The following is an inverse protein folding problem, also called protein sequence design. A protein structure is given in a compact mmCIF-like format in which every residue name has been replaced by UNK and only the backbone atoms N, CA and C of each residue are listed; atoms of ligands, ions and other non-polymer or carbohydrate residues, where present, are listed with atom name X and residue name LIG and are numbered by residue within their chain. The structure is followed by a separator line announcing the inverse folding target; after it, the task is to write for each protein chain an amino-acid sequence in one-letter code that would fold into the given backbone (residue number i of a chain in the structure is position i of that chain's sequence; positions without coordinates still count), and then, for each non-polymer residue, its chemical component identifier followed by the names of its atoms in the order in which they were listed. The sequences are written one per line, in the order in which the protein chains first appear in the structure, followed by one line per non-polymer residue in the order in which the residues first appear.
data_IF_091894383195
#
_entry.id   IF_091894383195
#
_cell.length_a   1.000
_cell.length_b   1.000
_cell.length_c   1.000
_cell.angle_alpha   90.00
_cell.angle_beta   90.00
_cell.angle_gamma   90.00
#
_symmetry.space_group_name_H-M   'P 1'
#
loop_
_entity.id
_entity.type
_entity.pdbx_description
1 polymer ?
#
# COMPACT_ATOMS: atom_id res chain seq x y z
N UNK A 1 9.96 35.80 -13.61
CA UNK A 1 10.55 36.53 -12.77
C UNK A 1 9.72 36.94 -11.53
N UNK A 2 10.17 36.33 -10.36
CA UNK A 2 9.25 36.79 -9.70
C UNK A 2 9.31 38.26 -8.94
N UNK A 3 8.01 39.33 -8.90
CA UNK A 3 7.97 40.51 -8.46
C UNK A 3 8.63 40.93 -7.02
N UNK A 4 9.68 41.28 -6.86
CA UNK A 4 10.78 42.16 -5.69
C UNK A 4 9.63 42.35 -4.75
N UNK A 5 9.58 42.62 -3.74
CA UNK A 5 8.43 43.28 -2.56
C UNK A 5 9.29 44.57 -2.90
N UNK A 6 7.83 45.46 -3.32
CA UNK A 6 7.68 46.97 -3.29
C UNK A 6 7.88 47.44 -2.01
N UNK A 7 9.15 48.10 -1.88
CA UNK A 7 9.58 49.45 -0.64
C UNK A 7 8.48 50.22 0.42
N UNK A 8 7.17 50.26 -0.64
CA UNK A 8 6.81 51.26 0.04
C UNK A 8 5.43 50.32 0.72
N UNK A 9 5.24 50.87 2.54
CA UNK A 9 4.40 50.48 3.13
C UNK A 9 2.38 50.73 2.55
N UNK A 10 2.65 50.83 1.47
CA UNK A 10 1.23 51.60 0.42
C UNK A 10 0.39 49.98 0.48
N UNK A 11 -0.68 49.80 0.85
CA UNK A 11 -1.29 48.34 0.15
C UNK A 11 -2.13 48.95 -0.87
N UNK A 12 -1.54 48.33 -1.89
CA UNK A 12 -1.94 48.30 -2.84
C UNK A 12 -3.42 47.42 -3.19
N UNK A 13 -4.67 47.75 -4.20
CA UNK A 13 -5.75 47.53 -4.12
C UNK A 13 -5.48 45.30 -4.12
N UNK A 14 -4.19 45.26 -5.02
CA UNK A 14 -4.05 43.74 -5.79
C UNK A 14 -3.68 42.83 -4.19
N UNK A 15 -2.84 43.91 -3.30
CA UNK A 15 -2.67 43.28 -2.10
C UNK A 15 -4.16 43.16 -0.74
N UNK A 16 -4.31 44.00 -0.97
CA UNK A 16 -5.85 44.14 -0.10
C UNK A 16 -6.64 42.71 -0.76
N UNK A 17 -7.21 42.93 -1.62
CA UNK A 17 -8.04 41.72 -1.81
C UNK A 17 -7.39 40.29 -1.69
N UNK A 18 -5.80 40.12 -1.76
CA UNK A 18 -5.07 39.24 -1.84
C UNK A 18 -5.01 38.53 0.09
N UNK A 19 -5.02 39.64 1.04
CA UNK A 19 -5.14 39.60 2.18
C UNK A 19 -6.74 38.36 2.41
N UNK A 20 -7.70 39.46 1.98
CA UNK A 20 -9.05 39.49 2.09
C UNK A 20 -9.36 37.72 1.76
N UNK A 21 -8.93 37.62 0.74
CA UNK A 21 -9.03 35.69 0.20
C UNK A 21 -8.02 34.73 1.17
N UNK A 22 -6.80 35.07 1.63
CA UNK A 22 -6.30 34.91 2.66
C UNK A 22 -7.27 34.48 3.65
N UNK A 23 -7.84 35.91 4.70
CA UNK A 23 -8.87 35.54 5.65
C UNK A 23 -10.40 34.91 5.10
N UNK A 24 -10.51 34.97 4.07
CA UNK A 24 -11.87 33.74 3.74
C UNK A 24 -11.25 32.02 3.60
N UNK A 25 -10.20 31.80 3.54
CA UNK A 25 -9.70 30.70 3.46
C UNK A 25 -9.36 30.41 4.71
N UNK A 26 -9.16 31.65 5.86
CA UNK A 26 -8.67 30.66 7.22
C UNK A 26 -10.27 30.37 7.80
N UNK A 27 -11.60 31.30 7.78
CA UNK A 27 -12.35 31.30 7.93
C UNK A 27 -13.10 29.93 7.48
N UNK A 28 -13.36 29.60 6.20
CA UNK A 28 -13.74 28.43 6.14
C UNK A 28 -12.76 27.03 6.71
N UNK A 29 -11.61 27.56 6.62
CA UNK A 29 -10.85 26.23 7.85
C UNK A 29 -11.60 26.12 9.06
N UNK A 30 -11.84 27.39 9.57
CA UNK A 30 -12.84 27.47 10.84
C UNK A 30 -13.72 26.35 11.29
N UNK A 31 -14.30 26.69 10.22
CA UNK A 31 -15.84 26.62 9.91
C UNK A 31 -15.90 25.34 9.57
N UNK A 32 -15.02 24.36 9.05
CA UNK A 32 -14.88 22.93 8.18
C UNK A 32 -14.21 22.18 9.50
N UNK A 33 -13.12 22.66 10.35
CA UNK A 33 -12.05 22.04 11.51
C UNK A 33 -12.91 21.87 12.58
N UNK A 34 -14.08 20.83 13.13
CA UNK A 34 -14.07 20.95 14.90
C UNK A 34 -13.36 20.06 15.41
N UNK A 35 -12.68 19.41 14.83
CA UNK A 35 -11.86 18.54 16.00
C UNK A 35 -10.39 18.44 16.27
N UNK A 36 -9.64 20.17 15.60
CA UNK A 36 -8.44 20.44 15.98
C UNK A 36 -8.44 20.60 17.70
N UNK A 37 -7.58 20.08 18.87
CA UNK A 37 -7.40 20.58 19.82
C UNK A 37 -5.75 21.41 19.68
N UNK A 38 -6.01 22.64 20.76
CA UNK A 38 -4.72 22.99 20.88
C UNK A 38 -4.04 22.41 22.02
N UNK A 39 -2.85 22.87 22.58
CA UNK A 39 -2.37 22.86 23.90
C UNK A 39 -1.92 24.58 24.55
N UNK A 40 -2.06 24.91 26.05
CA UNK A 40 -2.73 25.85 26.34
C UNK A 40 -1.14 26.62 25.80
N UNK A 41 -0.68 26.26 25.69
CA UNK A 41 0.95 26.98 25.24
C UNK A 41 1.02 27.68 24.15
N UNK A 42 0.09 26.96 22.86
CA UNK A 42 0.19 26.77 21.76
C UNK A 42 -0.85 27.92 21.33
N UNK A 43 -2.54 27.80 22.55
CA UNK A 43 -3.10 28.45 22.39
C UNK A 43 -3.13 29.87 22.80
N UNK A 44 -2.11 30.29 23.58
CA UNK A 44 -1.31 31.61 24.15
C UNK A 44 -0.80 32.37 22.94
N UNK A 45 0.36 31.31 22.71
CA UNK A 45 1.39 31.92 21.47
C UNK A 45 0.12 32.36 19.96
N UNK A 46 -0.77 31.57 20.07
CA UNK A 46 -1.39 31.95 18.81
C UNK A 46 -2.47 33.20 19.22
N UNK A 47 -2.83 33.18 20.07
CA UNK A 47 -3.64 34.92 21.08
C UNK A 47 -2.75 36.03 20.41
N UNK A 48 -1.37 36.04 21.13
CA UNK A 48 -0.78 36.90 21.10
C UNK A 48 -0.31 37.24 19.79
N UNK A 49 0.03 36.03 18.72
CA UNK A 49 0.13 36.46 17.43
C UNK A 49 -1.01 36.54 16.39
N UNK A 50 -1.93 36.54 16.74
CA UNK A 50 -3.67 37.31 16.28
C UNK A 50 -3.77 38.72 16.66
N UNK A 51 -3.60 38.88 18.09
CA UNK A 51 -3.65 40.14 18.10
C UNK A 51 -2.49 40.88 17.86
N UNK A 52 -1.03 40.82 17.55
CA UNK A 52 -0.47 41.26 16.97
C UNK A 52 -1.01 41.64 15.28
N UNK A 53 -1.24 40.71 14.96
CA UNK A 53 -1.69 40.50 13.30
C UNK A 53 -3.02 41.92 13.03
N UNK A 54 -3.94 41.70 14.38
CA UNK A 54 -5.49 42.44 14.17
C UNK A 54 -4.40 43.83 14.30
N UNK A 55 -3.25 44.02 15.10
CA UNK A 55 -2.96 45.37 15.40
C UNK A 55 -2.38 46.53 13.72
N UNK A 56 -2.09 45.08 12.93
CA UNK A 56 -1.32 45.62 11.79
C UNK A 56 -2.52 45.91 10.66
N UNK A 57 -3.33 44.70 10.99
CA UNK A 57 -4.45 44.88 9.58
C UNK A 57 -5.30 45.55 10.00
N UNK A 58 -5.60 45.75 11.23
CA UNK A 58 -7.12 47.07 11.04
C UNK A 58 -7.11 48.55 10.53
N UNK A 59 -5.79 48.64 10.14
CA UNK A 59 -6.11 49.98 9.58
C UNK A 59 -6.35 49.81 8.30
N UNK A 60 -5.99 48.78 7.73
CA UNK A 60 -6.28 48.46 5.90
C UNK A 60 -7.38 47.29 5.72
N UNK A 61 -7.62 46.57 6.29
CA UNK A 61 -8.71 45.51 6.61
C UNK A 61 -10.25 45.65 7.02
N UNK A 62 -11.12 46.05 6.90
CA UNK A 62 -12.37 46.13 7.81
C UNK A 62 -12.79 44.78 8.55
N UNK A 63 -12.74 43.62 7.90
CA UNK A 63 -13.01 42.18 7.75
C UNK A 63 -12.28 41.15 8.94
N UNK A 64 -11.18 41.93 8.93
CA UNK A 64 -9.75 40.85 9.47
C UNK A 64 -10.29 40.96 11.20
N UNK A 65 -10.66 42.16 11.55
CA UNK A 65 -10.87 42.16 13.25
C UNK A 65 -11.65 41.05 13.64
N UNK A 66 -12.65 40.85 12.68
CA UNK A 66 -14.08 39.39 13.14
C UNK A 66 -13.67 38.35 13.28
N UNK A 67 -12.92 38.13 11.75
CA UNK A 67 -12.34 36.56 11.50
C UNK A 67 -11.07 36.14 12.71
N UNK A 68 -10.67 37.17 13.55
CA UNK A 68 -9.11 37.06 14.05
C UNK A 68 -9.78 36.72 15.49
N UNK A 69 -10.46 38.11 15.92
CA UNK A 69 -11.69 37.29 17.33
C UNK A 69 -12.86 36.50 17.23
N UNK A 70 -13.29 35.56 16.00
CA UNK A 70 -13.75 34.28 15.74
C UNK A 70 -12.47 33.11 16.14
N UNK A 71 -11.30 33.40 15.27
CA UNK A 71 -9.98 32.03 15.80
C UNK A 71 -9.64 32.60 16.64
N UNK A 72 -9.61 33.50 17.67
CA UNK A 72 -9.73 33.87 19.12
C UNK A 72 -10.57 33.16 20.31
N UNK A 73 -11.66 33.26 19.70
CA UNK A 73 -12.89 32.62 20.95
C UNK A 73 -12.58 30.93 20.43
N UNK A 74 -12.57 30.52 19.17
CA UNK A 74 -12.35 29.44 18.43
C UNK A 74 -11.00 28.79 19.67
N UNK A 75 -9.71 28.96 20.00
CA UNK A 75 -8.89 28.54 20.02
C UNK A 75 -9.28 28.75 21.72
N UNK A 76 -10.08 29.68 22.65
CA UNK A 76 -10.42 30.17 23.88
C UNK A 76 -10.89 28.92 24.11
N UNK A 77 -12.06 28.59 23.51
CA UNK A 77 -13.44 28.09 23.84
C UNK A 77 -12.78 26.05 24.14
N UNK A 78 -11.19 26.09 23.20
CA UNK A 78 -10.83 24.83 22.68
C UNK A 78 -9.38 24.55 23.74
N UNK A 79 -9.20 25.68 24.56
CA UNK A 79 -7.72 25.30 25.51
C UNK A 79 -8.58 25.30 26.58
N UNK A 80 -9.50 26.35 27.26
CA UNK A 80 -10.18 26.21 28.55
C UNK A 80 -10.69 24.15 28.79
N UNK A 81 -10.89 23.49 27.89
CA UNK A 81 -11.20 22.55 27.68
C UNK A 81 -10.48 21.80 28.69
N UNK A 82 -8.95 21.76 28.94
CA UNK A 82 -8.30 20.92 29.93
C UNK A 82 -8.76 21.17 31.15
N UNK A 83 -9.18 22.33 31.75
CA UNK A 83 -9.73 22.83 32.88
C UNK A 83 -11.11 21.18 33.78
N UNK A 84 -11.91 21.13 32.87
CA UNK A 84 -13.13 20.69 33.25
C UNK A 84 -13.28 18.99 33.54
N UNK A 85 -11.72 18.63 33.15
CA UNK A 85 -11.19 16.69 33.05
C UNK A 85 -10.62 16.67 34.37
N UNK A 86 -9.99 17.99 35.13
CA UNK A 86 -8.77 18.24 36.06
C UNK A 86 -9.59 18.53 37.55
N UNK A 87 -10.99 19.03 37.57
CA UNK A 87 -11.54 19.42 38.85
C UNK A 87 -12.11 18.01 39.33
N UNK A 88 -12.25 16.95 39.21
CA UNK A 88 -13.49 16.05 39.56
C UNK A 88 -12.65 14.80 40.06
N UNK A 89 -11.40 15.12 40.30
CA UNK A 89 -10.33 13.50 40.78
C UNK A 89 -9.54 14.13 41.84
N UNK A 90 -10.06 14.74 42.70
CA UNK A 90 -9.30 14.74 44.59
C UNK A 90 -10.06 15.18 45.83
N UNK A 91 -10.82 13.95 45.80
CA UNK A 91 -11.53 14.01 47.47
C UNK A 91 -12.10 12.88 48.40
N UNK A 92 -10.99 12.43 48.87
CA UNK A 92 -11.22 11.52 49.81
C UNK A 92 -11.89 10.24 49.86
N UNK A 93 -11.25 8.93 50.68
CA UNK A 93 -11.48 7.80 50.96
C UNK A 93 -12.73 7.32 52.12
N UNK A 94 -13.35 6.66 52.07
CA UNK A 94 -14.51 5.99 52.44
C UNK A 94 -14.93 6.05 54.23
N UNK A 95 -15.88 5.26 54.83
CA UNK A 95 -17.04 4.99 54.40
C UNK A 95 -18.03 4.43 54.94
N UNK A 96 -18.84 3.92 54.47
CA UNK A 96 -20.20 3.22 55.15
C UNK A 96 -21.92 3.37 55.01
N UNK A 97 -22.50 2.34 55.00
CA UNK A 97 -24.25 1.90 55.46
C UNK A 97 -25.36 2.52 53.68
N UNK A 98 -25.37 1.34 53.38
CA UNK A 98 -27.05 0.69 53.02
C UNK A 98 -27.71 2.03 52.85
N UNK A 99 -28.56 1.27 51.97
CA UNK A 99 -29.71 0.88 51.77
C UNK A 99 -30.66 1.02 50.51
N UNK A 100 -31.15 0.17 50.31
CA UNK A 100 -32.08 -0.27 49.34
C UNK A 100 -32.89 0.82 48.54
N UNK A 101 -33.05 0.81 47.45
CA UNK A 101 -34.56 1.14 46.61
C UNK A 101 -34.18 0.07 45.23
N UNK A 102 -34.73 -0.92 45.35
CA UNK A 102 -35.26 -1.39 44.21
C UNK A 102 -36.33 -0.65 43.32
N UNK A 103 -36.51 -0.33 41.91
CA UNK A 103 -37.41 -0.75 40.87
C UNK A 103 -37.50 -0.36 39.92
N UNK A 104 -37.22 -0.12 38.38
CA UNK A 104 -38.26 -0.55 37.25
C UNK A 104 -37.52 1.43 36.83
N UNK A 105 -37.25 1.19 35.37
CA UNK A 105 -37.43 0.44 34.01
C UNK A 105 -36.46 1.15 32.82
N UNK A 106 -35.86 -0.02 32.17
CA UNK A 106 -35.62 0.79 30.71
C UNK A 106 -34.37 -0.10 30.51
N UNK A 107 -34.39 -1.83 29.83
CA UNK A 107 -33.80 -2.51 29.34
C UNK A 107 -33.35 -1.88 28.36
N UNK A 108 -31.96 -1.61 27.30
CA UNK A 108 -31.29 -0.94 26.41
C UNK A 108 -29.92 -1.33 26.65
N UNK A 109 -29.10 -1.45 27.45
CA UNK A 109 -27.81 -1.21 28.08
C UNK A 109 -26.77 -2.25 28.10
N UNK A 110 -27.58 -3.21 28.00
CA UNK A 110 -26.53 -4.84 28.36
C UNK A 110 -26.25 -5.28 27.55
N UNK A 111 -26.81 -5.22 26.11
CA UNK A 111 -26.65 -5.35 24.81
C UNK A 111 -24.85 -5.36 24.35
N UNK A 112 -24.91 -3.61 24.41
CA UNK A 112 -23.60 -3.22 24.03
C UNK A 112 -22.44 -3.11 24.70
N UNK A 113 -22.41 -3.78 26.23
CA UNK A 113 -21.47 -4.32 27.01
C UNK A 113 -20.94 -5.44 26.78
N UNK A 114 -21.75 -6.56 25.82
CA UNK A 114 -21.31 -7.84 25.52
C UNK A 114 -20.72 -7.66 23.98
N UNK A 115 -21.05 -6.75 23.01
CA UNK A 115 -20.67 -6.93 21.84
C UNK A 115 -19.39 -6.11 21.48
N UNK A 116 -19.01 -5.19 22.34
CA UNK A 116 -17.51 -4.36 22.61
C UNK A 116 -16.10 -5.83 23.00
N UNK A 117 -16.93 -6.71 23.46
CA UNK A 117 -15.64 -7.42 24.17
C UNK A 117 -15.39 -8.67 23.07
N UNK A 118 -15.93 -8.64 22.01
CA UNK A 118 -15.61 -9.51 20.89
C UNK A 118 -14.86 -9.21 19.73
N UNK A 119 -15.64 -7.85 19.44
CA UNK A 119 -14.12 -7.13 18.58
C UNK A 119 -13.54 -6.08 19.06
N UNK A 120 -12.51 -7.02 19.27
CA UNK A 120 -11.20 -5.66 19.33
C UNK A 120 -10.72 -4.73 18.18
N UNK A 121 -11.60 -4.05 18.22
CA UNK A 121 -11.08 -3.05 17.02
C UNK A 121 -9.73 -2.46 17.63
N UNK A 122 -8.99 -1.82 16.40
CA UNK A 122 -7.89 -1.03 17.12
C UNK A 122 -8.10 0.09 17.49
N UNK A 123 -7.68 0.50 18.57
CA UNK A 123 -7.93 1.61 19.33
C UNK A 123 -7.05 2.64 18.66
N UNK A 124 -6.99 3.53 17.53
CA UNK A 124 -6.27 4.63 16.52
C UNK A 124 -6.09 5.59 17.35
N UNK A 125 -6.91 6.23 18.75
CA UNK A 125 -6.27 7.30 19.43
C UNK A 125 -5.27 7.37 20.51
N UNK A 126 -4.60 5.69 20.76
CA UNK A 126 -3.69 5.97 21.72
C UNK A 126 -2.02 5.55 21.11
N UNK A 127 -2.51 5.40 19.76
CA UNK A 127 -1.28 4.93 19.29
C UNK A 127 0.08 5.66 18.52
N UNK A 128 1.01 5.76 19.24
CA UNK A 128 2.66 6.24 18.50
C UNK A 128 2.89 5.21 17.24
N UNK A 129 2.71 5.80 16.52
CA UNK A 129 2.76 5.74 15.01
C UNK A 129 4.15 5.55 14.85
N UNK A 130 5.04 6.60 15.55
CA UNK A 130 6.21 6.54 15.30
C UNK A 130 7.65 5.05 15.81
N UNK A 131 6.61 5.14 17.49
CA UNK A 131 7.19 3.20 18.07
C UNK A 131 7.44 2.12 17.04
N UNK A 132 8.11 2.02 16.68
CA UNK A 132 8.15 0.52 16.11
C UNK A 132 7.50 -0.52 16.60
N UNK A 133 7.44 -0.86 18.04
CA UNK A 133 6.56 -2.05 18.36
C UNK A 133 5.04 -2.03 18.95
N UNK A 134 4.68 -0.51 19.03
CA UNK A 134 3.69 -0.06 18.87
C UNK A 134 2.80 -0.32 17.09
N UNK A 135 3.52 0.05 16.65
CA UNK A 135 3.40 0.05 15.12
C UNK A 135 2.80 -0.70 14.64
N UNK A 136 4.10 -2.09 15.25
CA UNK A 136 3.80 -3.93 14.86
C UNK A 136 2.89 -4.20 15.68
N UNK A 137 2.50 -4.12 16.77
CA UNK A 137 0.98 -4.32 17.42
C UNK A 137 -0.37 -3.48 16.82
N UNK A 138 -0.28 -2.71 15.84
CA UNK A 138 -1.06 -1.66 15.29
C UNK A 138 -1.48 -2.81 14.28
N UNK A 139 -0.71 -3.21 13.47
CA UNK A 139 -0.53 -3.66 12.23
C UNK A 139 -1.10 -5.09 12.25
N UNK A 140 -0.83 -5.72 13.62
CA UNK A 140 -1.79 -7.00 13.77
C UNK A 140 -2.71 -7.27 14.32
N UNK A 141 -3.53 -5.99 14.80
CA UNK A 141 -4.14 -5.77 15.38
C UNK A 141 -5.38 -5.79 14.12
N UNK A 142 -5.40 -4.38 13.69
CA UNK A 142 -5.87 -4.12 12.25
C UNK A 142 -5.82 -5.78 11.32
N UNK A 143 -4.68 -6.45 11.54
CA UNK A 143 -4.67 -7.65 10.45
C UNK A 143 -6.32 -8.91 11.39
N UNK A 144 -5.94 -9.00 12.62
CA UNK A 144 -6.85 -9.56 13.52
C UNK A 144 -8.12 -9.68 13.06
N UNK A 145 -8.32 -8.02 13.06
CA UNK A 145 -9.74 -7.59 13.14
C UNK A 145 -10.55 -7.60 12.08
N UNK A 146 -9.87 -7.58 10.63
CA UNK A 146 -10.20 -7.58 9.25
C UNK A 146 -10.30 -9.41 8.79
N UNK A 147 -9.31 -9.92 9.44
CA UNK A 147 -9.44 -11.57 9.29
C UNK A 147 -10.40 -12.22 10.18
N UNK A 148 -11.10 -11.67 10.84
CA UNK A 148 -12.37 -11.98 11.60
C UNK A 148 -13.92 -11.81 11.06
N UNK A 149 -13.85 -10.51 10.37
CA UNK A 149 -14.66 -10.02 9.70
C UNK A 149 -14.60 -10.22 8.58
N UNK A 150 -13.99 -10.34 7.36
CA UNK A 150 -13.35 -11.09 6.14
C UNK A 150 -12.20 -11.89 6.10
N UNK A 151 -12.55 -13.15 6.02
CA UNK A 151 -11.31 -14.08 5.81
C UNK A 151 -10.72 -13.72 4.11
N UNK A 152 -11.28 -13.64 3.80
CA UNK A 152 -10.80 -12.91 2.35
C UNK A 152 -10.19 -11.76 1.82
N UNK A 153 -10.34 -11.17 2.45
CA UNK A 153 -9.61 -9.96 2.62
C UNK A 153 -8.03 -9.39 2.59
N UNK A 154 -7.84 -9.17 1.10
CA UNK A 154 -6.13 -8.81 1.03
C UNK A 154 -5.59 -8.58 2.20
N UNK A 155 -6.20 -7.12 2.87
CA UNK A 155 -5.43 -6.21 3.93
C UNK A 155 -5.20 -6.91 4.97
N UNK A 156 -5.93 -7.90 5.63
CA UNK A 156 -5.27 -8.37 6.83
C UNK A 156 -4.11 -9.58 6.73
N UNK A 157 -3.93 -10.27 5.49
CA UNK A 157 -2.49 -10.82 4.81
C UNK A 157 -1.72 -10.03 5.20
N UNK A 158 -1.84 -8.58 4.55
CA UNK A 158 -0.69 -7.90 4.14
C UNK A 158 -0.22 -6.98 5.60
N UNK A 159 -1.20 -6.93 6.41
CA UNK A 159 -1.03 -5.82 7.54
C UNK A 159 0.40 -7.00 8.13
N UNK A 160 -0.51 -8.07 8.31
CA UNK A 160 0.48 -8.94 9.16
C UNK A 160 1.52 -9.52 8.90
N UNK A 161 1.82 -9.13 7.26
CA UNK A 161 3.48 -9.32 6.79
C UNK A 161 4.22 -8.38 6.65
N UNK A 162 3.42 -7.14 6.96
CA UNK A 162 4.03 -5.71 7.04
C UNK A 162 4.56 -5.19 8.45
N UNK A 163 3.77 -5.44 9.85
CA UNK A 163 3.70 -5.82 10.87
C UNK A 163 4.97 -7.02 11.07
N UNK A 164 5.43 -8.13 10.56
CA UNK A 164 5.93 -8.57 10.85
C UNK A 164 7.48 -8.50 10.39
N UNK A 165 7.24 -8.28 9.21
CA UNK A 165 8.98 -7.66 8.26
C UNK A 165 9.31 -6.17 8.39
N UNK A 166 8.47 -5.62 8.59
CA UNK A 166 9.10 -3.92 8.59
C UNK A 166 10.12 -3.60 9.44
N UNK A 167 10.23 -3.97 10.72
CA UNK A 167 11.28 -4.26 11.75
C UNK A 167 12.05 -4.54 11.29
N UNK A 168 12.45 -5.57 10.64
CA UNK A 168 13.91 -6.19 10.08
C UNK A 168 14.55 -5.49 8.92
N UNK A 169 15.50 -4.91 9.37
CA UNK A 169 16.77 -4.51 8.77
C UNK A 169 17.83 -5.10 8.47
N UNK A 170 18.35 -6.51 8.63
CA UNK A 170 19.21 -6.95 8.53
C UNK A 170 19.08 -8.40 8.70
N UNK A 171 19.76 -9.59 8.07
CA UNK A 171 19.44 -11.10 8.14
C UNK A 171 20.22 -11.20 9.40
N UNK A 172 19.71 -12.39 9.99
CA UNK A 172 20.17 -12.87 10.74
C UNK A 172 21.98 -13.56 10.64
N UNK A 173 23.01 -13.49 11.57
CA UNK A 173 24.02 -13.60 11.73
C UNK A 173 24.28 -15.37 10.85
N UNK A 174 24.79 -15.23 9.69
CA UNK A 174 25.08 -16.40 8.98
C UNK A 174 26.91 -17.13 9.40
N UNK A 175 26.70 -18.18 9.21
CA UNK A 175 28.38 -19.19 9.74
C UNK A 175 28.56 -19.03 8.19
N UNK A 176 29.64 -20.06 8.08
CA UNK A 176 30.64 -20.04 6.52
C UNK A 176 29.78 -20.88 5.74
N UNK A 177 29.13 -21.49 6.28
CA UNK A 177 27.89 -22.56 5.21
C UNK A 177 26.45 -21.87 5.18
N UNK A 178 26.27 -20.92 6.02
CA UNK A 178 24.85 -20.17 5.67
C UNK A 178 23.93 -20.29 6.20
N UNK A 179 24.70 -21.47 7.76
CA UNK A 179 23.67 -21.76 8.66
C UNK A 179 23.19 -20.52 9.81
N UNK A 180 22.02 -19.99 10.09
CA UNK A 180 21.91 -19.40 11.50
C UNK A 180 21.43 -20.07 12.48
N UNK A 181 21.57 -19.05 13.06
CA UNK A 181 21.31 -19.38 15.25
C UNK A 181 19.55 -19.72 15.18
N UNK A 182 18.82 -19.95 14.20
CA UNK A 182 17.57 -19.67 14.18
C UNK A 182 16.87 -21.15 13.77
N UNK A 183 16.32 -21.73 14.89
CA UNK A 183 15.29 -22.63 15.15
C UNK A 183 14.14 -22.23 13.67
N UNK A 184 14.05 -24.18 12.94
CA UNK A 184 13.34 -24.20 12.50
C UNK A 184 11.49 -24.51 12.65
N UNK A 185 10.42 -24.52 11.43
CA UNK A 185 9.36 -25.12 12.17
C UNK A 185 9.81 -26.46 12.04
N UNK A 186 9.59 -27.31 13.31
CA UNK A 186 9.39 -28.37 13.18
C UNK A 186 8.76 -29.54 11.84
N UNK A 187 9.73 -29.87 11.43
CA UNK A 187 9.43 -30.96 9.84
C UNK A 187 7.83 -31.32 10.40
N UNK A 188 7.65 -32.46 11.15
CA UNK A 188 6.28 -33.08 11.67
C UNK A 188 4.56 -31.89 11.35
N UNK A 189 5.17 -30.92 12.24
CA UNK A 189 3.97 -29.59 11.81
C UNK A 189 4.07 -29.06 10.70
N UNK A 190 5.56 -29.09 9.78
CA UNK A 190 5.31 -28.46 8.40
C UNK A 190 4.73 -29.78 7.71
N UNK A 191 5.08 -30.81 7.52
CA UNK A 191 4.21 -31.63 6.55
C UNK A 191 2.85 -31.99 7.00
N UNK A 192 2.47 -31.79 8.12
CA UNK A 192 1.08 -31.95 8.61
C UNK A 192 0.50 -31.05 7.92
N UNK A 193 0.36 -29.57 7.93
CA UNK A 193 0.52 -28.49 7.48
C UNK A 193 0.44 -28.93 5.35
N UNK A 194 1.09 -29.46 5.39
CA UNK A 194 1.31 -29.48 3.64
C UNK A 194 0.26 -30.75 3.21
N UNK A 195 0.21 -31.47 4.28
CA UNK A 195 -1.25 -33.06 3.66
C UNK A 195 -2.47 -32.19 3.69
N UNK A 196 -2.80 -31.41 4.98
CA UNK A 196 -3.88 -30.97 5.69
C UNK A 196 -4.42 -29.58 4.39
N UNK A 197 -3.66 -28.33 3.49
CA UNK A 197 -3.50 -27.80 2.49
C UNK A 197 -4.30 -28.24 1.35
N UNK A 198 -3.31 -29.71 0.84
CA UNK A 198 -4.15 -30.42 -0.33
C UNK A 198 -5.42 -31.13 0.37
N UNK A 199 -5.48 -31.74 1.11
CA UNK A 199 -6.48 -32.91 1.01
C UNK A 199 -7.60 -31.94 2.00
N UNK A 200 -7.94 -30.85 2.76
CA UNK A 200 -8.83 -30.12 3.58
C UNK A 200 -9.10 -28.55 3.88
N UNK A 201 -8.53 -27.67 2.95
CA UNK A 201 -8.24 -26.57 2.92
C UNK A 201 -9.19 -25.87 3.60
N UNK A 202 -8.58 -25.00 4.79
CA UNK A 202 -9.84 -24.68 5.83
C UNK A 202 -9.68 -23.25 6.46
N UNK A 203 -10.43 -22.13 6.57
CA UNK A 203 -10.16 -20.87 7.31
C UNK A 203 -9.23 -21.54 8.38
N UNK A 204 -9.79 -21.77 9.45
CA UNK A 204 -9.26 -22.70 10.83
C UNK A 204 -7.77 -22.94 10.16
N UNK A 205 -7.33 -24.11 9.07
CA UNK A 205 -6.29 -24.20 8.61
C UNK A 205 -4.94 -23.30 8.64
N UNK A 206 -5.84 -22.33 7.87
CA UNK A 206 -5.56 -20.65 7.79
C UNK A 206 -4.69 -20.14 8.59
N UNK A 207 -6.21 -19.62 9.39
CA UNK A 207 -5.48 -19.16 10.72
C UNK A 207 -4.11 -19.86 11.52
N UNK A 208 -4.36 -21.23 11.63
CA UNK A 208 -2.77 -22.17 12.55
C UNK A 208 -1.66 -21.48 11.67
N UNK A 209 -1.63 -21.91 10.46
CA UNK A 209 -0.48 -21.50 9.05
C UNK A 209 0.39 -19.74 9.78
N UNK A 210 -0.88 -19.29 9.42
CA UNK A 210 -0.90 -17.55 9.91
C UNK A 210 -0.36 -17.38 10.91
N UNK A 211 -0.63 -18.22 12.37
CA UNK A 211 -0.07 -17.91 13.63
C UNK A 211 1.14 -18.51 13.70
N UNK A 212 1.49 -19.65 12.97
CA UNK A 212 3.20 -20.20 12.80
C UNK A 212 3.85 -19.33 12.11
N UNK A 213 3.07 -18.34 10.50
CA UNK A 213 4.52 -17.48 10.58
C UNK A 213 4.62 -16.30 11.17
N UNK A 214 3.62 -15.72 11.98
CA UNK A 214 3.40 -14.64 13.12
C UNK A 214 5.00 -14.96 13.94
N UNK A 215 4.98 -16.82 14.43
CA UNK A 215 5.87 -16.47 15.28
C UNK A 215 7.50 -17.04 14.67
N UNK A 216 7.32 -17.46 13.37
CA UNK A 216 8.65 -17.95 12.50
C UNK A 216 8.60 -16.78 11.68
N UNK A 217 9.17 -15.68 11.47
CA UNK A 217 9.42 -14.64 10.60
C UNK A 217 10.43 -15.09 9.18
N UNK A 218 10.87 -15.67 9.15
CA UNK A 218 12.11 -16.50 8.25
C UNK A 218 11.43 -17.56 7.24
N UNK A 219 10.14 -18.05 8.20
CA UNK A 219 9.76 -19.13 7.24
C UNK A 219 8.67 -19.57 6.32
N UNK A 220 9.68 -18.84 5.55
CA UNK A 220 8.85 -18.34 3.74
C UNK A 220 8.16 -19.48 3.19
N UNK A 221 7.93 -20.69 3.52
CA UNK A 221 7.46 -21.59 2.88
C UNK A 221 6.30 -21.78 3.70
N UNK A 222 5.84 -20.93 5.07
CA UNK A 222 4.51 -20.66 6.02
C UNK A 222 3.61 -19.87 4.89
N UNK A 223 4.28 -18.64 3.82
CA UNK A 223 3.50 -17.58 3.21
C UNK A 223 3.25 -18.75 2.22
N UNK A 224 3.87 -19.43 1.50
CA UNK A 224 3.73 -20.40 0.11
C UNK A 224 2.03 -20.82 0.42
N UNK A 225 2.60 -21.69 1.49
CA UNK A 225 1.22 -22.60 2.35
C UNK A 225 -0.04 -22.17 2.86
N UNK A 226 0.20 -20.94 2.92
CA UNK A 226 -1.41 -19.78 3.26
C UNK A 226 -1.53 -19.33 1.92
N UNK A 227 -0.62 -18.99 1.10
CA UNK A 227 -1.28 -18.25 -0.61
C UNK A 227 -2.09 -19.71 -0.78
N UNK A 228 -1.07 -20.80 -0.97
CA UNK A 228 -1.98 -22.60 -1.64
C UNK A 228 -3.23 -22.51 -1.08
N UNK A 229 -2.95 -22.48 0.64
CA UNK A 229 -4.92 -23.04 1.28
C UNK A 229 -5.70 -21.12 0.60
N UNK A 230 -4.91 -20.22 0.69
CA UNK A 230 -6.17 -19.06 0.49
C UNK A 230 -6.81 -19.12 -1.41
N UNK A 231 -5.72 -19.97 -2.23
CA UNK A 231 -6.31 -20.53 -4.07
C UNK A 231 -7.32 -21.68 -3.49
N UNK A 232 -7.57 -22.59 -3.13
CA UNK A 232 -7.80 -23.68 -2.57
C UNK A 232 -9.28 -22.86 -2.14
N UNK A 233 -8.92 -21.67 -1.35
CA UNK A 233 -10.59 -21.61 -0.56
C UNK A 233 -11.46 -20.61 -1.92
N UNK A 234 -10.43 -20.29 -2.74
CA UNK A 234 -10.86 -19.04 -3.45
C UNK A 234 -10.48 -17.91 -3.63
N UNK A 235 -9.62 -17.59 -2.20
CA UNK A 235 -9.13 -16.28 -1.89
C UNK A 235 -8.10 -15.72 -3.10
N UNK A 236 -8.57 -15.90 -4.10
CA UNK A 236 -7.21 -15.28 -5.55
C UNK A 236 -6.48 -13.82 -4.93
N UNK A 237 -7.17 -13.20 -5.05
CA UNK A 237 -6.79 -11.80 -4.52
C UNK A 237 -5.42 -11.65 -2.89
N UNK A 238 -6.25 -12.33 -2.23
CA UNK A 238 -5.06 -13.14 -0.83
C UNK A 238 -4.02 -13.68 -1.42
N UNK A 239 -4.28 -14.32 -2.16
CA UNK A 239 -3.18 -15.12 -2.49
C UNK A 239 -1.91 -14.76 -2.77
N UNK A 240 -2.55 -14.16 -4.18
CA UNK A 240 -1.66 -12.89 -4.86
C UNK A 240 -0.71 -11.73 -3.90
N UNK A 241 -2.04 -11.08 -2.89
CA UNK A 241 -1.07 -10.33 -2.14
C UNK A 241 -0.06 -10.77 -1.22
N UNK A 242 -0.41 -12.04 -0.78
CA UNK A 242 0.87 -12.79 -0.34
C UNK A 242 1.96 -12.91 -0.63
N UNK A 243 1.97 -13.58 -1.72
CA UNK A 243 3.16 -13.85 -2.69
C UNK A 243 3.96 -12.59 -2.98
N UNK A 244 2.77 -11.58 -3.35
CA UNK A 244 4.14 -10.00 -3.51
C UNK A 244 4.47 -9.21 -2.48
N UNK A 245 3.69 -9.26 -1.12
CA UNK A 245 4.46 -9.03 0.02
C UNK A 245 5.50 -9.61 0.31
N UNK A 246 5.55 -10.87 -0.44
CA UNK A 246 6.74 -12.23 0.49
C UNK A 246 8.20 -11.86 -0.80
N UNK A 247 7.21 -11.92 -1.48
CA UNK A 247 8.61 -11.43 -3.01
C UNK A 247 9.32 -9.91 -1.92
N UNK A 248 8.79 -9.09 -2.19
CA UNK A 248 9.27 -7.60 -1.30
C UNK A 248 10.05 -7.93 -0.79
N UNK A 249 9.77 -8.55 0.30
CA UNK A 249 11.04 -9.00 1.55
C UNK A 249 11.95 -9.65 1.45
N UNK A 250 11.76 -11.05 0.61
CA UNK A 250 13.16 -11.29 -0.11
C UNK A 250 13.69 -11.09 -0.51
N UNK A 251 13.39 -10.52 -1.77
CA UNK A 251 13.99 -9.53 -2.66
C UNK A 251 15.24 -8.60 -2.21
N UNK A 252 14.67 -7.92 -0.86
CA UNK A 252 14.97 -6.69 0.17
C UNK A 252 16.44 -7.19 0.62
N UNK A 253 16.80 -8.69 0.84
CA UNK A 253 18.50 -9.43 0.71
C UNK A 253 18.47 -10.47 0.19
N UNK A 254 19.88 -9.81 -0.63
CA UNK A 254 19.92 -10.84 -1.76
C UNK A 254 20.61 -11.93 -1.42
N UNK A 255 20.99 -11.90 0.04
CA UNK A 255 21.64 -13.55 0.76
C UNK A 255 20.78 -14.01 1.43
N UNK A 256 19.47 -13.84 1.49
CA UNK A 256 18.04 -14.53 1.67
C UNK A 256 18.63 -16.32 0.91
N UNK A 257 18.72 -16.43 -0.53
CA UNK A 257 18.79 -17.83 -1.14
C UNK A 257 19.67 -18.57 -0.09
N UNK A 258 20.80 -17.83 0.24
CA UNK A 258 22.13 -18.85 0.95
C UNK A 258 21.89 -18.98 2.72
N UNK A 259 20.77 -18.57 2.68
CA UNK A 259 20.44 -19.02 4.31
C UNK A 259 19.84 -19.77 4.66
N UNK A 260 20.03 -20.62 6.07
CA UNK A 260 19.47 -21.49 6.51
C UNK A 260 19.18 -21.78 7.59
N UNK A 261 18.12 -22.27 8.25
CA UNK A 261 17.98 -22.63 9.53
C UNK A 261 19.22 -23.35 10.40
N UNK A 262 19.41 -23.76 11.66
CA UNK A 262 19.98 -24.47 12.68
C UNK A 262 20.31 -25.76 12.42
N UNK A 263 18.96 -26.27 11.76
CA UNK A 263 19.02 -27.65 11.73
C UNK A 263 19.73 -27.95 9.90
N UNK A 264 20.07 -26.86 9.33
CA UNK A 264 20.61 -27.05 7.60
C UNK A 264 19.51 -27.05 7.14
N UNK A 265 18.14 -26.54 7.04
CA UNK A 265 16.64 -26.76 6.09
C UNK A 265 17.50 -24.98 5.46
N UNK A 266 16.96 -24.60 4.29
CA UNK A 266 16.76 -23.96 3.90
C UNK A 266 15.84 -22.46 3.84
N UNK A 267 16.00 -20.90 4.21
CA UNK A 267 14.76 -20.65 4.04
C UNK A 267 14.00 -20.19 3.02
N UNK A 268 14.53 -20.50 1.80
CA UNK A 268 13.96 -20.81 0.61
C UNK A 268 14.13 -22.58 0.12
N UNK A 269 13.10 -23.00 0.00
CA UNK A 269 12.90 -24.10 -0.85
C UNK A 269 12.47 -24.15 -2.05
N UNK A 270 13.19 -25.20 -3.20
CA UNK A 270 12.71 -24.59 -4.49
C UNK A 270 11.70 -24.71 -4.64
N UNK A 271 10.87 -25.32 -4.82
CA UNK A 271 9.00 -25.03 -4.53
C UNK A 271 8.63 -23.60 -4.38
N UNK A 272 9.44 -23.07 -3.13
CA UNK A 272 9.00 -21.74 -3.42
C UNK A 272 9.14 -20.77 -3.69
N UNK A 273 11.36 -20.80 -4.35
CA UNK A 273 12.00 -19.93 -5.41
C UNK A 273 11.19 -20.50 -6.74
N UNK A 274 10.32 -21.33 -7.01
CA UNK A 274 9.29 -21.70 -8.23
C UNK A 274 8.52 -20.52 -8.30
N UNK A 275 7.42 -20.59 -7.08
CA UNK A 275 7.07 -19.65 -6.88
C UNK A 275 6.47 -18.26 -6.44
N UNK A 276 8.03 -17.89 -6.47
CA UNK A 276 8.26 -16.41 -6.13
C UNK A 276 8.38 -15.85 -7.70
N UNK A 277 9.37 -16.67 -8.08
CA UNK A 277 9.56 -16.64 -9.69
C UNK A 277 8.61 -16.58 -10.45
N UNK A 278 7.36 -17.16 -10.74
CA UNK A 278 6.66 -17.69 -11.27
C UNK A 278 5.60 -16.24 -11.58
N UNK A 279 5.86 -15.40 -12.30
CA UNK A 279 4.91 -14.32 -12.59
C UNK A 279 3.49 -14.46 -13.00
N UNK A 280 2.51 -14.40 -11.91
CA UNK A 280 1.47 -15.26 -12.15
C UNK A 280 1.00 -13.75 -12.69
N UNK A 281 0.50 -13.50 -14.16
CA UNK A 281 0.26 -12.85 -14.93
C UNK A 281 -1.85 -13.09 -14.86
N UNK A 282 -2.04 -12.31 -13.70
CA UNK A 282 -3.33 -12.11 -13.65
C UNK A 282 -4.05 -10.84 -13.44
N UNK A 283 -3.93 -10.35 -14.58
CA UNK A 283 -5.17 -8.92 -14.96
C UNK A 283 -5.09 -7.91 -14.17
N UNK A 284 -4.00 -6.76 -14.69
CA UNK A 284 -4.84 -5.39 -14.69
C UNK A 284 -4.23 -5.29 -15.99
N UNK A 285 -5.22 -5.59 -17.28
CA UNK A 285 -5.29 -4.93 -18.49
C UNK A 285 -4.20 -5.69 -18.78
N UNK A 286 -4.78 -6.29 -20.10
CA UNK A 286 -4.02 -6.50 -21.50
C UNK A 286 -3.64 -5.34 -22.06
N UNK A 287 -1.92 -5.04 -20.83
CA UNK A 287 -1.13 -4.02 -21.31
C UNK A 287 0.13 -4.98 -21.73
N UNK A 288 0.19 -5.20 -22.89
CA UNK A 288 1.74 -5.15 -23.82
C UNK A 288 2.84 -4.32 -22.67
N UNK A 289 2.85 -5.12 -21.32
CA UNK A 289 3.68 -4.45 -20.11
C UNK A 289 4.73 -4.38 -20.26
N UNK A 290 5.62 -3.69 -21.50
CA UNK A 290 6.84 -3.34 -21.36
C UNK A 290 7.31 -4.36 -23.01
N UNK A 291 8.27 -4.03 -24.01
CA UNK A 291 8.73 -4.49 -24.76
C UNK A 291 9.66 -5.30 -24.25
N UNK A 292 10.41 -4.95 -22.71
CA UNK A 292 11.30 -5.73 -21.95
C UNK A 292 11.08 -6.95 -21.70
N UNK A 293 9.61 -7.36 -21.28
CA UNK A 293 8.86 -8.54 -20.70
C UNK A 293 9.21 -9.46 -21.97
N UNK A 294 8.83 -9.12 -23.31
CA UNK A 294 8.97 -9.75 -24.29
C UNK A 294 10.61 -10.25 -24.69
N UNK A 295 11.15 -9.58 -24.56
CA UNK A 295 12.72 -9.88 -24.94
C UNK A 295 13.49 -10.88 -23.99
N UNK A 296 13.02 -11.04 -22.61
CA UNK A 296 13.41 -11.78 -21.97
C UNK A 296 12.64 -13.21 -22.14
N UNK A 297 11.92 -13.74 -22.77
CA UNK A 297 11.36 -14.54 -22.92
C UNK A 297 12.44 -15.24 -24.33
N UNK A 298 12.30 -14.40 -24.75
CA UNK A 298 13.11 -14.96 -26.43
C UNK A 298 14.36 -15.21 -25.95
N UNK A 299 15.34 -14.59 -24.76
CA UNK A 299 16.17 -14.85 -24.33
C UNK A 299 16.64 -16.15 -24.06
N UNK A 300 15.59 -16.57 -22.93
CA UNK A 300 15.45 -17.96 -22.17
C UNK A 300 15.46 -19.19 -23.19
N UNK A 301 14.43 -18.81 -24.35
CA UNK A 301 14.34 -19.83 -25.09
C UNK A 301 15.46 -20.13 -26.07
N UNK A 302 16.24 -18.77 -26.64
CA UNK A 302 17.48 -19.03 -27.38
C UNK A 302 18.96 -19.85 -26.32
N UNK A 303 18.98 -19.58 -25.16
CA UNK A 303 19.69 -20.37 -24.20
C UNK A 303 19.31 -21.81 -24.33
N UNK A 304 18.22 -22.01 -24.33
CA UNK A 304 17.62 -23.89 -24.00
C UNK A 304 17.33 -24.19 -25.20
N UNK A 305 17.29 -24.15 -26.14
CA UNK A 305 16.55 -24.67 -27.17
C UNK A 305 17.04 -24.31 -29.00
N UNK A 306 17.76 -23.08 -29.10
CA UNK A 306 19.02 -22.39 -29.91
C UNK A 306 17.82 -21.49 -30.51
N UNK A 307 18.43 -20.98 -31.90
CA UNK A 307 18.14 -20.14 -32.93
C UNK A 307 16.43 -20.46 -33.50
N UNK A 308 16.22 -21.80 -33.50
CA UNK A 308 15.13 -22.12 -33.89
C UNK A 308 14.39 -21.96 -33.92
N UNK A 309 14.04 -22.23 -32.46
CA UNK A 309 12.98 -22.09 -31.51
C UNK A 309 12.52 -21.38 -30.92
N UNK A 310 13.17 -19.93 -31.27
CA UNK A 310 13.34 -18.54 -31.00
C UNK A 310 12.65 -18.09 -32.34
N UNK A 311 12.93 -18.61 -33.01
CA UNK A 311 12.12 -18.32 -34.74
C UNK A 311 10.29 -18.41 -34.74
N UNK A 312 10.46 -20.09 -34.18
CA UNK A 312 8.85 -20.67 -34.31
C UNK A 312 8.42 -19.74 -33.25
N UNK A 313 8.34 -19.18 -32.15
CA UNK A 313 7.80 -18.77 -30.59
C UNK A 313 7.68 -17.78 -31.72
N UNK A 314 8.81 -16.54 -32.07
CA UNK A 314 8.37 -15.14 -32.90
C UNK A 314 7.66 -15.19 -34.00
N UNK A 315 7.56 -15.95 -34.74
CA UNK A 315 6.58 -16.52 -36.04
C UNK A 315 5.17 -17.06 -35.36
N UNK A 316 4.75 -17.57 -34.19
CA UNK A 316 3.81 -17.96 -33.39
C UNK A 316 3.35 -16.85 -33.27
N UNK A 317 3.99 -15.97 -32.30
CA UNK A 317 3.28 -14.78 -32.04
C UNK A 317 3.09 -14.07 -32.60
N UNK A 318 3.10 -13.63 -34.28
CA UNK A 318 3.28 -12.58 -35.04
C UNK A 318 2.31 -12.87 -35.95
N UNK A 319 1.30 -14.21 -35.36
CA UNK A 319 0.15 -14.66 -36.04
C UNK A 319 -1.06 -14.07 -34.91
N UNK A 320 -0.48 -14.01 -33.83
CA UNK A 320 -1.11 -13.80 -32.88
C UNK A 320 -1.55 -11.98 -32.50
N UNK A 321 -0.79 -11.21 -33.45
CA UNK A 321 -0.33 -10.58 -32.78
C UNK A 321 -1.20 -9.32 -33.95
N UNK A 322 -2.34 -8.89 -33.19
CA UNK A 322 -3.27 -8.23 -34.17
C UNK A 322 -3.30 -6.83 -34.12
N UNK A 323 -2.22 -6.49 -33.41
CA UNK A 323 -1.64 -5.15 -33.30
C UNK A 323 -0.48 -4.64 -34.10
N UNK A 324 -0.32 -3.53 -35.18
CA UNK A 324 -0.07 -2.83 -36.03
C UNK A 324 1.51 -2.99 -35.10
N UNK A 325 1.35 -1.95 -34.22
CA UNK A 325 2.65 -1.64 -33.05
C UNK A 325 3.50 -3.09 -32.68
N UNK A 326 2.83 -3.87 -31.83
CA UNK A 326 3.33 -5.57 -31.63
C UNK A 326 3.58 -6.43 -32.65
N UNK A 327 3.13 -6.13 -33.94
CA UNK A 327 4.13 -6.64 -34.94
C UNK A 327 5.46 -6.39 -35.17
N UNK A 328 5.62 -4.71 -35.38
CA UNK A 328 6.62 -3.81 -35.27
C UNK A 328 7.70 -4.52 -34.82
N UNK A 329 7.64 -4.97 -33.46
CA UNK A 329 8.34 -4.87 -32.76
C UNK A 329 8.96 -6.58 -32.63
N UNK A 330 8.18 -7.59 -32.57
CA UNK A 330 8.37 -8.69 -33.19
C UNK A 330 9.56 -8.75 -34.20
N UNK A 331 9.13 -8.18 -35.13
CA UNK A 331 9.89 -8.13 -36.05
C UNK A 331 11.46 -7.59 -36.14
N UNK A 332 11.42 -6.75 -35.30
CA UNK A 332 12.96 -5.77 -34.75
C UNK A 332 13.50 -7.10 -33.92
N UNK A 333 12.92 -7.90 -33.01
CA UNK A 333 13.47 -9.13 -32.35
C UNK A 333 14.10 -9.83 -33.14
N UNK A 334 12.96 -10.41 -33.95
CA UNK A 334 13.27 -11.50 -35.05
C UNK A 334 14.61 -10.77 -35.60
N UNK A 335 14.84 -9.59 -36.03
CA UNK A 335 15.91 -9.26 -36.72
C UNK A 335 16.97 -9.11 -35.40
N UNK A 336 17.10 -9.09 -34.71
CA UNK A 336 17.89 -9.17 -33.22
C UNK A 336 18.73 -10.62 -33.57
N UNK A 337 17.64 -11.16 -33.42
CA UNK A 337 18.37 -13.04 -33.35
C UNK A 337 19.27 -13.20 -35.08
N UNK A 338 18.91 -12.77 -35.85
CA UNK A 338 19.41 -13.08 -37.39
C UNK A 338 20.63 -12.50 -36.69
N UNK A 339 20.80 -11.08 -36.18
CA UNK A 339 21.90 -10.46 -36.04
C UNK A 339 23.08 -10.91 -35.35
N UNK A 340 22.63 -11.94 -34.06
CA UNK A 340 23.34 -13.11 -33.25
C UNK A 340 23.71 -13.92 -33.59
N UNK A 341 22.95 -14.38 -34.97
CA UNK A 341 24.06 -15.82 -35.92
C UNK A 341 24.32 -15.34 -37.66
N UNK A 342 24.87 -13.85 -37.26
CA UNK A 342 25.76 -13.67 -38.08
C UNK A 342 25.36 -13.26 -39.67
N UNK A 343 24.02 -13.76 -39.98
CA UNK A 343 23.02 -13.42 -41.41
C UNK A 343 22.95 -11.69 -41.68
N UNK A 344 24.47 -11.13 -42.20
CA UNK A 344 24.22 -9.47 -42.13
C UNK A 344 22.79 -9.38 -43.52
N UNK A 345 22.96 -10.21 -44.76
CA UNK A 345 22.40 -10.07 -46.21
C UNK A 345 20.51 -9.96 -45.62
N UNK A 346 20.14 -10.87 -44.30
CA UNK A 346 19.17 -10.90 -44.00
C UNK A 346 18.31 -9.56 -43.38
N UNK A 347 19.16 -9.65 -42.16
CA UNK A 347 18.95 -8.62 -41.68
C UNK A 347 19.29 -7.08 -42.34
N UNK A 348 19.78 -6.68 -43.28
CA UNK A 348 20.09 -5.61 -44.10
C UNK A 348 18.74 -5.86 -44.70
N UNK A 349 18.09 -6.53 -45.78
CA UNK A 349 16.79 -5.94 -46.50
C UNK A 349 15.20 -6.24 -45.11
N UNK A 350 15.13 -6.97 -44.13
CA UNK A 350 14.49 -7.16 -43.18
C UNK A 350 14.64 -5.63 -42.65
N UNK A 351 15.16 -4.94 -42.33
CA UNK A 351 15.65 -3.63 -41.62
C UNK A 351 15.06 -2.90 -42.28
N UNK A 352 15.45 -2.56 -43.57
CA UNK A 352 14.77 -1.88 -44.76
C UNK A 352 13.67 -1.83 -45.00
N UNK A 353 12.61 -3.19 -44.94
CA UNK A 353 11.48 -3.15 -45.28
C UNK A 353 11.00 -2.92 -43.64
N UNK A 354 11.48 -3.01 -42.64
CA UNK A 354 10.69 -2.40 -41.59
C UNK A 354 10.85 -1.07 -41.53
N UNK A 355 12.05 -0.37 -41.88
CA UNK A 355 11.70 0.87 -41.79
C UNK A 355 10.96 1.59 -43.04
N UNK A 356 10.44 0.95 -43.85
CA UNK A 356 10.12 1.90 -45.20
C UNK A 356 8.63 1.12 -44.67
N UNK A 357 7.92 0.33 -44.10
CA UNK A 357 6.62 -0.21 -43.80
C UNK A 357 6.56 0.85 -42.26
N UNK A 358 7.56 0.97 -41.55
CA UNK A 358 7.16 2.33 -40.42
C UNK A 358 7.03 3.76 -40.84
N UNK A 359 7.37 4.35 -42.03
CA UNK A 359 7.37 5.53 -42.58
C UNK A 359 5.55 5.67 -43.53
N UNK A 360 4.99 4.47 -43.73
CA UNK A 360 4.06 4.60 -44.24
C UNK A 360 2.53 4.24 -43.32
N UNK A 361 2.90 4.14 -41.99
CA UNK A 361 1.65 3.92 -40.66
C UNK A 361 1.39 5.30 -40.13
N UNK A 362 0.29 5.87 -40.07
CA UNK A 362 -0.62 6.88 -39.16
C UNK A 362 -0.29 6.91 -38.20
N UNK A 363 0.04 7.42 -37.06
CA UNK A 363 -0.03 7.50 -35.81
C UNK A 363 -1.16 6.65 -34.76
N UNK A 364 -2.38 7.01 -35.64
CA UNK A 364 -3.85 5.82 -35.44
C UNK A 364 -3.60 4.37 -35.50
N UNK A 365 -3.10 4.18 -36.91
CA UNK A 365 -3.30 3.06 -37.44
C UNK A 365 -2.19 2.27 -36.47
N UNK A 366 -1.11 3.27 -36.40
CA UNK A 366 0.04 2.53 -35.26
C UNK A 366 -0.55 1.71 -33.86
N UNK A 367 -0.87 2.80 -33.21
CA UNK A 367 -1.58 2.33 -31.74
C UNK A 367 -2.53 2.92 -31.30
N UNK A 368 -3.25 1.85 -32.39
CA UNK A 368 -5.31 2.22 -32.23
C UNK A 368 -5.66 1.93 -30.61
N UNK A 369 -4.94 1.02 -30.03
CA UNK A 369 -5.32 1.29 -28.60
C UNK A 369 -5.60 2.58 -27.42
N UNK A 370 -4.52 3.48 -28.25
CA UNK A 370 -4.26 4.78 -27.55
C UNK A 370 -5.57 6.02 -27.95
N UNK A 371 -6.41 5.36 -28.69
CA UNK A 371 -7.01 5.88 -29.27
C UNK A 371 -8.39 5.55 -28.70
N UNK A 372 -9.02 4.06 -28.70
CA UNK A 372 -9.56 3.62 -27.93
C UNK A 372 -9.80 4.02 -26.82
N UNK A 373 -8.59 3.95 -26.15
CA UNK A 373 -8.86 4.41 -24.33
C UNK A 373 -9.62 5.61 -24.25
N UNK A 374 -8.72 6.61 -25.02
CA UNK A 374 -9.07 8.01 -25.52
C UNK A 374 -10.62 8.35 -25.77
N UNK A 375 -10.57 7.64 -26.41
CA UNK A 375 -12.89 7.58 -26.92
C UNK A 375 -13.69 6.98 -25.87
N UNK A 376 -13.17 6.27 -25.34
CA UNK A 376 -13.65 5.45 -23.82
C UNK A 376 -13.64 6.58 -22.81
N UNK A 377 -12.89 7.22 -22.69
CA UNK A 377 -12.60 8.43 -21.52
C UNK A 377 -13.22 9.45 -21.98
N UNK A 378 -13.41 9.77 -22.86
CA UNK A 378 -14.34 11.21 -23.55
C UNK A 378 -15.76 10.37 -23.20
N UNK A 379 -16.41 9.35 -23.42
CA UNK A 379 -17.67 8.61 -23.35
C UNK A 379 -17.83 8.34 -21.70
N UNK A 380 -17.07 8.18 -21.64
CA UNK A 380 -17.30 7.96 -19.73
C UNK A 380 -17.40 9.56 -18.95
N UNK A 381 -16.84 10.54 -19.33
CA UNK A 381 -16.68 11.83 -18.95
C UNK A 381 -18.30 12.66 -19.65
N UNK A 382 -18.86 11.92 -20.70
CA UNK A 382 -20.05 12.56 -21.52
C UNK A 382 -21.12 11.81 -20.17
N UNK A 383 -21.04 10.82 -19.96
CA UNK A 383 -21.88 10.08 -19.31
C UNK A 383 -22.41 10.43 -18.06
N UNK A 384 -21.15 10.92 -17.35
CA UNK A 384 -21.14 11.17 -16.00
C UNK A 384 -21.60 12.38 -15.75
N UNK A 385 -21.57 13.37 -16.78
CA UNK A 385 -22.42 15.02 -16.79
C UNK A 385 -23.69 15.11 -17.52
N UNK A 386 -24.36 14.03 -18.08
CA UNK A 386 -25.79 14.02 -18.12
C UNK A 386 -26.20 13.49 -16.51
#
# INVERSE_FOLDING_TARGET
AYPKPAKDNTVNRFKEKSISAILERIDNAIANNLNTRFSQVEGEKLIAFTNELISQLSEYVSNAESIFNRLQRFVKERSDSEEKIFSDSKGSISPQHLSQAERNVGSSAQNNIMIHNVLNLPDVDGVDLTNARQLKQFYFQVADSTSLLDPSSTLGYVSRRFGLWHGITQLPAMNEQGNTMMQSVPMDKVSDYREQVMFSPSTELLGRIEKTVTTSPYWIEGSYLSATCCSALKFNAAAEAIRNVTKQFVNKFPMFNSAKFQNGEAFLNETVLNWLSNETTTNVSTKISSVGDLTSNFDECYSSGGFISVLRLIDEQLKLATDARSRHYLRFEKIRFFLKEDMLTIVINELSELIDSSRKYTVEEWDGDFFTQLEHLRDKLLKDNE
#
